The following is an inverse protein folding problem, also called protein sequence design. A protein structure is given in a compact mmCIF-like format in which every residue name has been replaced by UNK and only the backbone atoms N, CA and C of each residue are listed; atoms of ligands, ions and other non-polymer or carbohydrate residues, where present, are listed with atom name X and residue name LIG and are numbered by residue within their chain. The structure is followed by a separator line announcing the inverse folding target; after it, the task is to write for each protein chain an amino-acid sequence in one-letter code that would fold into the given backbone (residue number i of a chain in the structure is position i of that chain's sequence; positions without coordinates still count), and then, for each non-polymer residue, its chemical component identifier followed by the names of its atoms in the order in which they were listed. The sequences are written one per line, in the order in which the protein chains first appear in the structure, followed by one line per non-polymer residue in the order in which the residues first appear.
data_IF_596682515957
#
_entry.id   IF_596682515957
#
_cell.length_a   1.000
_cell.length_b   1.000
_cell.length_c   1.000
_cell.angle_alpha   90.00
_cell.angle_beta   90.00
_cell.angle_gamma   90.00
#
_symmetry.space_group_name_H-M   'P 1'
#
loop_
_entity.id
_entity.type
_entity.pdbx_description
1 polymer ?
#
# COMPACT_ATOMS: atom_id res chain seq x y z
N UNK A 1 5.84 22.96 -0.27
CA UNK A 1 6.28 22.27 -1.20
C UNK A 1 5.08 22.79 -2.71
N UNK A 2 6.13 22.30 -3.46
CA UNK A 2 5.63 21.90 -4.96
C UNK A 2 4.33 21.78 -4.58
N UNK A 3 3.12 22.11 -5.52
CA UNK A 3 1.89 21.40 -5.80
C UNK A 3 2.07 20.06 -6.35
N UNK A 4 1.61 19.06 -5.95
CA UNK A 4 1.65 17.69 -6.70
C UNK A 4 0.18 17.77 -7.81
N UNK A 5 0.90 17.51 -8.72
CA UNK A 5 -0.12 17.53 -9.93
C UNK A 5 -0.80 15.88 -9.83
N UNK A 6 -2.49 16.02 -9.43
CA UNK A 6 -2.96 14.54 -9.57
C UNK A 6 -3.41 14.33 -10.53
N UNK A 7 -1.93 13.41 -10.86
CA UNK A 7 -2.35 11.95 -12.19
C UNK A 7 -3.05 11.01 -11.92
N UNK A 8 -3.66 10.37 -12.62
CA UNK A 8 -3.83 9.09 -12.28
C UNK A 8 -2.92 7.86 -12.84
N UNK A 9 -2.98 6.78 -11.38
CA UNK A 9 -2.25 5.67 -11.79
C UNK A 9 -2.13 5.03 -12.85
N UNK A 10 -1.01 5.15 -13.65
CA UNK A 10 -0.89 3.95 -14.71
C UNK A 10 -0.81 2.60 -14.41
N UNK A 11 -1.95 1.90 -13.97
CA UNK A 11 -1.95 -0.12 -13.92
C UNK A 11 -2.25 -0.61 -14.87
N UNK A 12 -1.03 -1.25 -15.16
CA UNK A 12 -0.86 -2.89 -15.98
C UNK A 12 -1.93 -3.83 -15.52
N UNK A 13 -3.31 -4.38 -16.08
CA UNK A 13 -3.73 -4.87 -15.66
C UNK A 13 -3.58 -6.50 -15.76
N UNK A 14 -2.32 -6.81 -14.91
CA UNK A 14 -1.65 -8.11 -14.86
C UNK A 14 -0.52 -8.47 -13.39
N UNK A 15 -0.89 -9.30 -13.11
CA UNK A 15 -0.62 -9.81 -11.53
C UNK A 15 1.29 -9.55 -12.06
N UNK A 16 1.84 -9.39 -10.92
CA UNK A 16 3.40 -9.71 -10.56
C UNK A 16 3.99 -8.45 -11.32
N UNK A 17 3.34 -7.49 -12.33
CA UNK A 17 4.04 -6.30 -12.77
C UNK A 17 4.66 -5.15 -11.83
N UNK A 18 3.89 -4.75 -10.82
CA UNK A 18 3.61 -3.37 -10.02
C UNK A 18 3.04 -3.82 -8.92
N UNK A 19 3.93 -3.13 -7.78
CA UNK A 19 3.21 -3.43 -6.23
C UNK A 19 3.34 -2.05 -5.93
N UNK A 20 2.23 -1.81 -4.62
CA UNK A 20 2.28 -0.79 -3.93
C UNK A 20 2.60 -0.95 -2.31
N UNK A 21 3.41 -0.65 -1.72
CA UNK A 21 3.98 -0.24 -0.70
C UNK A 21 3.25 0.74 0.33
N UNK A 22 2.71 0.31 1.91
CA UNK A 22 2.97 1.48 2.34
C UNK A 22 2.46 0.84 4.21
N UNK A 23 3.35 1.70 4.58
CA UNK A 23 3.72 1.48 6.37
C UNK A 23 1.96 2.10 7.26
N UNK A 24 1.49 1.29 7.36
CA UNK A 24 0.79 2.33 8.68
C UNK A 24 1.27 1.72 9.99
N UNK A 25 0.56 2.76 11.15
CA UNK A 25 0.80 2.90 12.59
C UNK A 25 -0.37 2.11 13.03
N UNK A 26 -0.16 1.22 13.71
CA UNK A 26 -1.86 0.85 15.03
C UNK A 26 -1.41 0.35 16.26
N UNK A 27 -2.35 0.38 17.21
CA UNK A 27 -2.10 0.30 18.38
C UNK A 27 -3.30 -1.11 19.30
N UNK A 28 -3.05 -1.92 19.31
CA UNK A 28 -3.58 -3.23 19.86
C UNK A 28 -4.37 -2.89 20.78
N UNK A 29 -5.61 -3.05 21.61
CA UNK A 29 -6.55 -3.11 22.69
C UNK A 29 -5.43 -2.42 24.20
N UNK A 30 -4.55 -3.12 24.15
CA UNK A 30 -3.75 -3.39 25.17
C UNK A 30 -2.53 -2.39 25.46
N UNK A 31 -2.79 -1.24 24.64
CA UNK A 31 -1.48 0.07 24.10
C UNK A 31 -0.64 -0.79 23.18
N UNK A 32 -0.50 -1.99 23.02
CA UNK A 32 0.98 -2.07 22.11
C UNK A 32 1.13 -1.90 21.05
N UNK A 33 1.98 -0.79 20.49
CA UNK A 33 2.40 -0.30 19.38
C UNK A 33 2.71 -1.21 18.32
N UNK A 34 2.24 -1.16 17.15
CA UNK A 34 2.81 -1.73 15.70
C UNK A 34 2.69 -1.30 14.96
N UNK A 35 3.38 -1.63 13.42
CA UNK A 35 3.41 -0.99 12.23
C UNK A 35 3.28 -2.26 11.29
N UNK A 36 2.17 -2.10 10.31
CA UNK A 36 2.28 -3.01 9.49
C UNK A 36 2.87 -2.37 8.49
N UNK A 37 3.22 -3.19 7.65
CA UNK A 37 3.93 -3.46 6.22
C UNK A 37 2.86 -3.83 5.00
N UNK A 38 2.01 -2.84 4.20
CA UNK A 38 1.23 -3.43 3.53
C UNK A 38 1.54 -3.82 2.08
N UNK A 39 1.63 -4.78 1.61
CA UNK A 39 1.66 -5.12 0.50
C UNK A 39 0.88 -5.39 -0.85
N UNK A 40 0.93 -4.66 -1.84
CA UNK A 40 -0.30 -5.04 -2.81
C UNK A 40 0.29 -5.03 -4.34
N UNK A 41 -0.61 -5.75 -4.99
CA UNK A 41 -0.06 -6.11 -6.52
C UNK A 41 -1.15 -5.12 -7.28
N UNK A 42 -0.72 -4.27 -7.79
CA UNK A 42 -1.77 -2.85 -8.60
C UNK A 42 -2.62 -4.09 -9.48
N UNK A 43 -2.23 -4.51 -9.91
CA UNK A 43 -2.36 -5.55 -11.41
C UNK A 43 -3.70 -6.18 -11.09
N UNK A 44 -3.88 -7.08 -9.89
CA UNK A 44 -4.76 -7.82 -9.32
C UNK A 44 -5.79 -7.22 -8.25
N UNK A 45 -5.23 -6.25 -6.91
CA UNK A 45 -5.34 -5.53 -6.35
C UNK A 45 -5.85 -6.68 -4.76
N UNK A 46 -4.83 -7.16 -5.02
CA UNK A 46 -5.25 -8.10 -4.47
C UNK A 46 -3.94 -7.97 -2.89
N UNK A 47 -3.77 -8.20 -1.90
CA UNK A 47 -3.03 -8.01 -0.98
C UNK A 47 -2.47 -9.27 -0.38
N UNK A 48 -0.77 -8.96 -0.62
CA UNK A 48 0.10 -10.33 -0.27
C UNK A 48 0.61 -10.79 1.30
N UNK A 49 0.38 -9.91 2.03
CA UNK A 49 0.91 -9.27 3.59
C UNK A 49 0.68 -8.07 3.95
N UNK A 50 0.37 -8.43 5.40
CA UNK A 50 0.21 -7.09 6.50
C UNK A 50 0.76 -7.74 7.75
#
# INVERSE_FOLDING_TARGET
MPKRENKPLSVVNRPDIKWTLDFMHDALYCGKRFRTLNIIDEGTRECLAI
#
